data_IF_821326719540
#
_entry.id   IF_821326719540
#
_cell.length_a   1.000
_cell.length_b   1.000
_cell.length_c   1.000
_cell.angle_alpha   90.00
_cell.angle_beta   90.00
_cell.angle_gamma   90.00
#
_symmetry.space_group_name_H-M   'P 1'
#
loop_
_entity.id
_entity.type
_entity.pdbx_description
1 polymer ?
#
# COMPACT_ATOMS: atom_id res chain seq x y z
N UNK A 1 -1.14 1.90 8.42
CA UNK A 1 0.43 1.79 8.16
C UNK A 1 0.18 2.12 6.34
N UNK A 2 1.30 2.62 5.69
CA UNK A 2 1.68 2.86 4.50
C UNK A 2 3.02 2.35 4.09
N UNK A 3 3.46 1.93 3.52
CA UNK A 3 5.01 1.42 3.01
C UNK A 3 5.50 2.47 1.88
N UNK A 4 6.71 2.77 1.83
CA UNK A 4 7.08 3.75 1.35
C UNK A 4 8.34 3.74 1.12
N UNK A 5 8.91 4.41 -0.26
CA UNK A 5 10.58 4.13 -0.41
C UNK A 5 10.99 5.64 0.43
N UNK A 6 12.24 5.52 1.26
CA UNK A 6 12.85 6.44 1.73
C UNK A 6 13.29 7.24 0.55
N UNK A 7 13.11 8.65 1.14
CA UNK A 7 14.08 9.70 0.15
C UNK A 7 15.50 9.55 0.56
N UNK A 8 15.97 8.92 1.71
CA UNK A 8 17.65 9.02 2.12
C UNK A 8 18.26 8.14 1.37
N UNK A 9 17.59 6.93 1.64
CA UNK A 9 18.53 5.39 1.26
C UNK A 9 17.82 4.66 -0.02
N UNK A 10 16.96 5.36 -0.95
CA UNK A 10 16.19 4.77 -1.55
C UNK A 10 15.62 2.95 -1.18
N UNK A 11 15.79 2.82 0.25
CA UNK A 11 14.99 1.07 0.13
C UNK A 11 13.70 1.72 1.30
N UNK A 12 12.99 0.60 1.20
CA UNK A 12 11.68 0.42 2.13
C UNK A 12 11.80 0.97 3.51
N UNK A 13 10.65 1.79 4.00
CA UNK A 13 10.10 2.77 4.92
C UNK A 13 8.64 2.19 5.65
N UNK A 14 8.42 3.05 6.73
CA UNK A 14 6.98 2.78 6.91
C UNK A 14 6.65 4.14 7.29
N UNK A 15 5.31 4.74 6.90
CA UNK A 15 4.63 5.60 7.70
C UNK A 15 3.81 5.23 8.40
N UNK A 16 3.70 5.14 10.09
CA UNK A 16 2.39 4.80 10.65
C UNK A 16 1.74 6.10 11.33
N UNK A 17 0.57 6.07 11.03
CA UNK A 17 -0.52 7.08 11.55
C UNK A 17 0.07 7.12 13.60
N UNK A 18 0.02 8.21 14.37
CA UNK A 18 0.78 7.63 15.65
C UNK A 18 -0.38 7.61 16.49
N UNK A 19 -1.54 7.58 16.71
CA UNK A 19 -2.80 7.30 17.19
C UNK A 19 -3.65 6.13 16.77
N UNK A 20 -3.05 5.47 15.86
CA UNK A 20 -3.49 4.08 15.78
C UNK A 20 -2.82 2.92 15.83
N UNK A 21 -3.98 2.00 16.90
CA UNK A 21 -3.18 1.01 17.16
C UNK A 21 -2.69 0.03 15.89
N UNK A 22 -1.08 -0.79 15.81
CA UNK A 22 -0.23 -1.00 14.79
C UNK A 22 -0.63 -2.09 14.20
N UNK A 23 -2.18 -2.47 15.06
CA UNK A 23 -3.16 -3.90 14.98
C UNK A 23 -4.01 -3.43 13.62
N UNK A 24 -3.77 -1.92 13.35
CA UNK A 24 -4.79 -1.83 12.53
C UNK A 24 -4.05 -1.49 10.98
N UNK A 25 -4.62 -2.09 9.97
CA UNK A 25 -3.86 -2.41 8.76
C UNK A 25 -4.54 -1.67 7.53
N UNK A 26 -5.62 -1.23 7.91
CA UNK A 26 -6.98 -0.48 7.06
C UNK A 26 -6.47 1.23 7.76
N UNK A 27 -5.99 2.01 7.14
CA UNK A 27 -6.08 3.83 7.79
C UNK A 27 -6.78 4.38 6.40
N UNK A 28 -8.01 3.96 6.42
CA UNK A 28 -9.75 4.32 6.10
C UNK A 28 -10.31 5.04 6.69
N UNK A 29 -10.40 4.23 7.64
CA UNK A 29 -11.29 4.50 9.53
C UNK A 29 -10.36 4.91 10.31
N UNK A 30 -9.98 6.02 10.01
CA UNK A 30 -8.78 6.60 11.00
C UNK A 30 -9.27 7.94 11.32
N UNK A 31 -9.82 8.50 12.51
CA UNK A 31 -10.44 9.57 12.04
C UNK A 31 -9.21 10.86 12.00
N UNK A 32 -10.05 11.30 11.37
CA UNK A 32 -9.34 12.62 10.26
C UNK A 32 -8.87 13.78 11.31
N UNK A 33 -9.18 13.52 12.89
CA UNK A 33 -8.93 14.64 13.75
C UNK A 33 -7.48 14.60 14.22
N UNK A 34 -6.38 13.22 14.16
CA UNK A 34 -5.31 13.28 14.02
C UNK A 34 -4.40 12.97 13.03
N UNK A 35 -3.41 13.96 12.42
CA UNK A 35 -3.09 14.12 11.18
C UNK A 35 -1.79 13.61 10.98
N UNK A 36 -0.98 12.89 11.96
CA UNK A 36 0.37 13.07 12.68
C UNK A 36 0.47 11.35 12.46
N UNK A 37 1.83 11.48 11.27
CA UNK A 37 2.05 10.13 11.00
C UNK A 37 3.74 10.08 11.46
N UNK A 38 4.03 8.73 12.08
CA UNK A 38 5.49 8.97 12.07
C UNK A 38 6.58 7.90 10.66
N UNK A 39 7.20 8.34 10.23
CA UNK A 39 8.41 7.95 9.60
C UNK A 39 9.26 7.40 10.06
N UNK A 40 9.17 5.78 9.73
CA UNK A 40 10.71 5.62 10.13
C UNK A 40 11.13 4.37 8.57
N UNK A 41 12.45 4.62 8.68
CA UNK A 41 13.24 3.70 7.48
C UNK A 41 14.07 2.81 8.22
N UNK A 42 14.27 1.96 8.84
CA UNK A 42 15.23 0.50 9.42
C UNK A 42 16.68 0.85 8.48
N UNK A 43 16.55 1.25 7.41
CA UNK A 43 17.45 0.93 6.81
C UNK A 43 18.76 1.74 6.91
N UNK A 44 18.32 3.27 7.10
CA UNK A 44 18.83 4.48 7.35
C UNK A 44 19.28 5.08 8.43
N UNK A 45 18.32 4.77 8.94
CA UNK A 45 17.45 4.43 10.83
C UNK A 45 17.09 6.34 10.79
N UNK A 46 16.47 6.49 9.85
CA UNK A 46 15.84 8.11 9.58
C UNK A 46 14.85 7.96 10.21
N UNK A 47 14.33 8.37 11.59
CA UNK A 47 12.51 9.01 11.86
C UNK A 47 12.40 10.36 11.39
N UNK A 48 11.16 10.61 11.20
CA UNK A 48 10.54 12.05 11.68
C UNK A 48 8.97 11.92 11.20
N UNK A 49 8.31 12.93 12.15
CA UNK A 49 7.41 13.51 12.06
C UNK A 49 6.72 13.77 10.12
N UNK A 50 5.33 13.59 10.26
CA UNK A 50 5.02 14.58 8.74
C UNK A 50 3.73 14.64 9.07
N UNK A 51 3.13 15.16 9.02
CA UNK A 51 1.65 15.85 8.35
C UNK A 51 0.72 14.91 7.28
N UNK A 52 -0.72 14.14 7.42
CA UNK A 52 -0.95 13.87 6.51
C UNK A 52 -1.04 14.12 5.03
N UNK A 53 -0.93 15.37 4.69
CA UNK A 53 -1.18 16.04 3.57
C UNK A 53 0.57 15.67 2.97
N UNK A 54 1.95 15.50 3.92
CA UNK A 54 2.79 15.26 3.18
C UNK A 54 3.42 14.26 3.32
N UNK A 55 2.36 13.07 3.49
CA UNK A 55 2.45 11.35 2.86
C UNK A 55 2.69 11.73 1.57
N UNK A 56 1.74 12.00 0.78
CA UNK A 56 1.81 12.27 -0.14
C UNK A 56 2.88 12.40 -1.28
N UNK A 57 3.98 12.89 -0.62
CA UNK A 57 5.02 13.56 -1.26
C UNK A 57 5.82 11.98 -0.98
N UNK A 58 5.62 11.17 -0.56
CA UNK A 58 6.28 9.75 -0.33
C UNK A 58 5.93 8.45 -1.68
N UNK A 59 6.97 8.11 -2.57
CA UNK A 59 6.72 7.17 -3.37
C UNK A 59 6.45 5.76 -2.52
N UNK A 60 5.35 5.18 -3.11
CA UNK A 60 4.51 3.77 -2.58
C UNK A 60 5.73 2.86 -3.15
N UNK A 61 6.12 1.92 -2.00
CA UNK A 61 7.02 1.01 -2.34
C UNK A 61 6.05 -0.16 -2.88
N UNK A 62 5.19 0.06 -3.05
CA UNK A 62 3.66 -1.36 -3.74
C UNK A 62 2.98 -0.85 -5.02
N UNK A 63 3.83 -0.30 -5.53
CA UNK A 63 3.29 0.03 -7.38
C UNK A 63 3.50 -0.38 -8.27
N UNK A 64 2.91 -0.52 -9.62
CA UNK A 64 3.51 -1.14 -10.41
C UNK A 64 2.66 -0.49 -11.86
N UNK A 65 3.32 0.48 -12.79
CA UNK A 65 3.15 1.09 -14.27
C UNK A 65 2.78 -0.20 -15.22
N UNK A 66 1.72 0.20 -15.63
CA UNK A 66 1.21 -1.10 -16.96
C UNK A 66 0.36 -0.16 -17.88
N UNK A 67 0.85 0.22 -18.69
CA UNK A 67 0.42 0.90 -19.89
C UNK A 67 0.67 2.28 -19.68
N UNK A 68 -0.62 2.90 -19.20
CA UNK A 68 -1.27 4.27 -18.78
C UNK A 68 -1.76 3.88 -17.24
N UNK A 69 -2.03 2.74 -16.47
CA UNK A 69 -2.57 2.52 -15.24
C UNK A 69 -1.38 2.79 -14.65
N UNK A 70 -1.65 3.03 -13.19
CA UNK A 70 -0.77 3.15 -12.01
C UNK A 70 -1.56 1.77 -11.00
N UNK A 71 -0.98 0.60 -11.20
CA UNK A 71 -1.77 -0.46 -9.79
C UNK A 71 -0.68 -0.01 -8.80
N UNK A 72 -1.41 0.36 -7.05
CA UNK A 72 -0.60 0.32 -6.13
C UNK A 72 -1.28 -0.34 -4.97
N UNK A 73 -0.57 -0.26 -3.93
CA UNK A 73 -1.42 -0.19 -2.53
C UNK A 73 -0.80 0.40 -1.47
N UNK A 74 -1.26 0.30 -0.73
CA UNK A 74 -0.62 1.55 0.63
C UNK A 74 0.48 0.29 1.43
N UNK A 75 -0.17 -1.08 1.63
CA UNK A 75 1.59 -2.18 2.12
C UNK A 75 0.92 -3.41 1.44
N UNK A 76 2.00 -4.19 1.58
CA UNK A 76 1.73 -5.57 1.38
C UNK A 76 0.51 -6.64 1.86
N UNK A 77 -0.13 -5.95 2.75
CA UNK A 77 -1.60 -6.77 3.06
C UNK A 77 -2.71 -6.44 2.18
N UNK A 78 -2.95 -5.56 1.74
CA UNK A 78 -3.36 -4.56 0.82
C UNK A 78 -2.98 -4.73 -0.82
N UNK A 79 -2.11 -5.10 -1.10
CA UNK A 79 -1.40 -5.93 -2.43
C UNK A 79 -2.05 -7.17 -2.53
N UNK A 80 -1.76 -8.22 -1.75
CA UNK A 80 -1.92 -9.54 -1.73
C UNK A 80 -3.33 -9.94 -1.70
N UNK A 81 -4.35 -8.77 -0.96
CA UNK A 81 -5.73 -8.75 -1.57
C UNK A 81 -5.97 -8.05 -3.01
N UNK A 82 -5.72 -7.40 -3.65
CA UNK A 82 -5.78 -6.95 -5.03
C UNK A 82 -5.10 -7.67 -5.57
N UNK A 83 -4.34 -8.61 -5.33
CA UNK A 83 -3.84 -10.50 -6.26
C UNK A 83 -5.13 -11.16 -6.31
N UNK A 84 -5.47 -11.26 -4.82
CA UNK A 84 -5.77 -12.29 -4.99
C UNK A 84 -7.94 -11.86 -5.96
N UNK A 85 -8.06 -10.87 -5.45
CA UNK A 85 -9.26 -10.13 -6.52
C UNK A 85 -9.04 -10.44 -8.35
N UNK A 86 -7.89 -9.64 -8.54
CA UNK A 86 -7.46 -9.55 -9.45
C UNK A 86 -7.57 -11.44 -10.05
N UNK A 87 -7.14 -11.95 -9.31
CA UNK A 87 -7.14 -13.67 -10.07
C UNK A 87 -8.33 -14.53 -9.74
N UNK A 88 -9.60 -13.59 -9.39
CA UNK A 88 -11.05 -14.45 -8.67
C UNK A 88 -11.23 -14.85 -7.64
N UNK A 89 -9.86 -14.94 -7.27
CA UNK A 89 -9.72 -16.18 -5.62
C UNK A 89 -10.04 -15.54 -4.29
N UNK A 90 -11.08 -14.54 -4.24
CA UNK A 90 -11.55 -13.49 -3.45
C UNK A 90 -10.96 -14.32 -2.04
N UNK A 91 -10.12 -13.75 -1.13
CA UNK A 91 -10.58 -14.20 0.53
C UNK A 91 -11.35 -13.64 1.24
N UNK A 92 -12.74 -13.76 1.37
CA UNK A 92 -13.40 -12.90 1.90
C UNK A 92 -13.50 -13.27 3.53
N UNK A 93 -12.67 -13.26 4.06
CA UNK A 93 -12.32 -13.42 5.74
C UNK A 93 -11.19 -12.43 5.42
N UNK A 94 -10.58 -11.68 4.43
CA UNK A 94 -9.58 -10.93 4.68
C UNK A 94 -9.82 -9.57 5.43
N UNK A 95 -8.56 -9.33 5.98
CA UNK A 95 -8.49 -7.69 6.71
C UNK A 95 -9.12 -6.68 5.56
N UNK A 96 -8.58 -6.81 3.98
CA UNK A 96 -9.23 -5.52 3.15
C UNK A 96 -10.38 -6.31 2.52
N UNK A 97 -11.16 -7.45 2.69
CA UNK A 97 -12.51 -7.96 1.92
C UNK A 97 -13.41 -6.65 1.99
N UNK A 98 -13.62 -5.76 3.61
CA UNK A 98 -14.62 -4.42 3.09
C UNK A 98 -14.51 -3.73 2.36
N UNK A 99 -12.87 -3.36 1.60
CA UNK A 99 -12.50 -2.47 1.14
C UNK A 99 -12.57 -2.59 -0.28
N UNK A 100 -13.42 -3.69 -0.62
CA UNK A 100 -13.00 -4.21 -1.60
C UNK A 100 -13.85 -3.46 -2.91
N UNK A 101 -14.58 -2.29 -2.90
CA UNK A 101 -15.58 -1.26 -3.22
C UNK A 101 -14.19 -0.30 -3.68
N UNK A 102 -13.60 -0.11 -2.70
CA UNK A 102 -12.57 1.14 -3.48
C UNK A 102 -11.44 1.00 -4.12
N UNK A 103 -11.18 -0.55 -4.82
CA UNK A 103 -10.07 -1.11 -6.07
C UNK A 103 -10.89 -0.17 -7.33
N UNK A 104 -10.08 0.23 -8.07
CA UNK A 104 -9.93 0.86 -9.23
C UNK A 104 -10.71 -0.01 -10.35
N UNK A 105 -11.95 0.10 -11.19
CA UNK A 105 -12.59 -1.01 -11.81
C UNK A 105 -12.09 -0.79 -12.84
N UNK A 106 -10.97 0.24 -13.28
CA UNK A 106 -10.05 -0.06 -14.59
C UNK A 106 -8.73 -0.99 -14.62
N UNK A 107 -8.66 -1.53 -12.86
CA UNK A 107 -7.64 -2.66 -12.57
C UNK A 107 -8.51 -3.95 -13.14
N UNK A 108 -9.70 -3.96 -12.21
CA UNK A 108 -10.85 -5.25 -12.80
C UNK A 108 -10.96 -5.90 -13.84
N UNK A 109 -11.44 -4.29 -15.13
CA UNK A 109 -11.63 -4.56 -16.18
C UNK A 109 -10.42 -4.67 -17.31
N UNK A 110 -9.27 -4.25 -17.39
CA UNK A 110 -8.11 -4.23 -17.85
C UNK A 110 -6.81 -4.99 -17.42
N UNK A 111 -7.19 -5.79 -16.56
CA UNK A 111 -5.85 -6.16 -16.08
C UNK A 111 -6.40 -8.18 -16.08
N UNK A 112 -6.30 -8.76 -16.76
CA UNK A 112 -6.51 -9.98 -17.21
C UNK A 112 -5.33 -10.80 -17.29
N UNK A 113 -4.14 -9.94 -17.82
CA UNK A 113 -2.78 -10.88 -18.16
C UNK A 113 -2.34 -11.31 -16.68
N UNK A 114 -1.61 -12.89 -17.16
CA UNK A 114 -0.72 -13.47 -16.21
C UNK A 114 0.28 -12.51 -15.98
N UNK A 115 1.33 -11.76 -17.08
CA UNK A 115 2.30 -11.39 -16.92
C UNK A 115 2.03 -10.41 -16.05
N UNK A 116 0.97 -9.38 -15.76
CA UNK A 116 0.68 -8.18 -14.87
C UNK A 116 0.71 -8.88 -13.57
N UNK A 117 -0.17 -9.62 -13.45
CA UNK A 117 -0.37 -10.45 -12.24
C UNK A 117 0.95 -10.83 -11.44
N UNK A 118 1.87 -11.78 -12.78
CA UNK A 118 3.20 -11.87 -11.88
C UNK A 118 3.98 -10.85 -11.54
N UNK A 119 4.07 -9.87 -12.02
CA UNK A 119 4.63 -7.98 -12.12
C UNK A 119 3.92 -7.85 -10.20
N UNK A 120 2.91 -8.08 -9.93
CA UNK A 120 2.20 -7.73 -8.55
C UNK A 120 2.71 -8.48 -7.90
N UNK A 121 2.66 -9.91 -7.84
CA UNK A 121 3.68 -11.17 -7.15
C UNK A 121 4.87 -10.73 -6.72
N UNK A 122 5.32 -10.53 -7.32
CA UNK A 122 6.98 -10.04 -7.82
C UNK A 122 7.37 -9.19 -6.45
N UNK A 123 6.27 -7.82 -6.30
CA UNK A 123 6.47 -7.23 -5.23
C UNK A 123 6.23 -7.46 -3.89
N UNK A 124 5.44 -8.48 -3.53
CA UNK A 124 5.13 -8.89 -2.32
C UNK A 124 6.51 -9.83 -2.23
N UNK A 125 7.46 -10.35 -3.19
CA UNK A 125 8.16 -11.25 -2.90
C UNK A 125 9.69 -10.33 -2.45
N UNK A 126 9.73 -9.06 -2.99
CA UNK A 126 11.04 -8.13 -3.16
C UNK A 126 11.15 -7.33 -1.48
N UNK A 127 10.69 -7.07 -0.89
CA UNK A 127 10.25 -5.92 0.49
C UNK A 127 10.87 -6.95 2.19
#
# INVERSE_FOLDING_TARGET
>A
MIEVVCSSCTKSALLIHSEAPVTVEHFLDIDYSSRIWEFNCIHCLKRMTVLWEETKKFSLTNKVEIGNEVVWAWNKNHLAFIVSVLKKEEITNHAWANFRTYINKSWLTKIHNNSVINKLEALLKNT
#
